data_IF_948976628334
#
_entry.id   IF_948976628334
#
_cell.length_a   1.000
_cell.length_b   1.000
_cell.length_c   1.000
_cell.angle_alpha   90.00
_cell.angle_beta   90.00
_cell.angle_gamma   90.00
#
_symmetry.space_group_name_H-M   'P 1'
#
loop_
_entity.id
_entity.type
_entity.pdbx_description
1 polymer ?
#
# COMPACT_ATOMS: atom_id res chain seq x y z
N UNK A 1 29.11 -3.25 14.17
CA UNK A 1 28.83 -3.92 13.18
C UNK A 1 29.43 -3.41 12.32
N UNK A 2 30.36 -4.40 11.59
CA UNK A 2 30.85 -4.40 10.53
C UNK A 2 30.06 -3.63 8.68
N UNK A 3 30.57 -2.78 8.77
CA UNK A 3 29.75 -2.46 7.03
C UNK A 3 29.04 -3.63 6.73
N UNK A 4 29.72 -4.65 5.98
CA UNK A 4 29.42 -4.97 5.00
C UNK A 4 28.15 -6.02 5.73
N UNK A 5 27.58 -6.16 6.86
CA UNK A 5 27.13 -7.34 7.58
C UNK A 5 25.96 -6.21 7.33
N UNK A 6 25.54 -4.74 8.16
CA UNK A 6 24.74 -3.64 8.08
C UNK A 6 23.81 -3.64 6.23
N UNK A 7 24.87 -3.80 5.33
CA UNK A 7 24.57 -3.72 4.13
C UNK A 7 23.75 -4.88 3.46
N UNK A 8 24.24 -6.04 3.80
CA UNK A 8 23.40 -7.15 4.02
C UNK A 8 22.26 -7.80 4.52
N UNK A 9 22.26 -6.93 5.68
CA UNK A 9 21.06 -7.18 6.26
C UNK A 9 19.67 -6.23 5.70
N UNK A 10 20.38 -5.12 4.90
CA UNK A 10 19.38 -4.04 4.06
C UNK A 10 19.16 -4.76 3.19
N UNK A 11 19.43 -5.41 2.44
CA UNK A 11 19.47 -6.04 0.81
C UNK A 11 18.53 -7.27 1.55
N UNK A 12 18.32 -7.67 2.45
CA UNK A 12 17.67 -8.51 2.91
C UNK A 12 16.42 -8.37 3.25
N UNK A 13 15.82 -7.45 4.20
CA UNK A 13 15.09 -6.64 4.12
C UNK A 13 14.22 -6.38 3.17
N UNK A 14 14.90 -5.40 2.47
CA UNK A 14 14.50 -5.00 1.17
C UNK A 14 13.80 -6.08 -0.14
N UNK A 15 14.58 -6.91 -0.22
CA UNK A 15 14.29 -7.58 -0.67
C UNK A 15 12.90 -8.55 -0.72
N UNK A 16 12.91 -9.10 0.73
CA UNK A 16 12.16 -9.95 0.91
C UNK A 16 10.41 -9.06 1.01
N UNK A 17 10.60 -7.99 1.58
CA UNK A 17 9.27 -6.80 1.20
C UNK A 17 8.94 -6.61 -0.01
N UNK A 18 10.11 -6.37 -0.71
CA UNK A 18 9.64 -6.42 -2.19
C UNK A 18 8.65 -7.37 -2.78
N UNK A 19 9.45 -8.62 -2.80
CA UNK A 19 9.26 -9.84 -3.19
C UNK A 19 7.50 -10.26 -2.55
N UNK A 20 7.41 -10.06 -1.35
CA UNK A 20 5.87 -10.13 -0.86
C UNK A 20 4.85 -8.41 -1.29
N UNK A 21 5.54 -7.85 -1.68
CA UNK A 21 4.41 -6.32 -2.22
C UNK A 21 4.33 -7.07 -3.79
N UNK A 22 4.72 -7.46 -4.55
CA UNK A 22 4.79 -8.06 -5.96
C UNK A 22 3.98 -9.01 -5.59
N UNK A 23 3.76 -10.09 -4.85
CA UNK A 23 2.88 -10.96 -4.57
C UNK A 23 1.60 -10.39 -4.19
N UNK A 24 1.38 -9.52 -3.52
CA UNK A 24 0.28 -8.66 -3.50
C UNK A 24 -0.28 -8.03 -4.61
N UNK A 25 0.14 -8.03 -5.59
CA UNK A 25 -0.17 -6.75 -6.54
C UNK A 25 -0.29 -7.98 -7.64
N UNK A 26 0.21 -9.09 -7.79
CA UNK A 26 -0.13 -10.29 -8.76
C UNK A 26 -1.49 -10.45 -8.40
N UNK A 27 -2.04 -10.55 -6.83
CA UNK A 27 -3.34 -11.09 -6.84
C UNK A 27 -4.20 -10.35 -6.67
N UNK A 28 -4.09 -8.67 -6.79
CA UNK A 28 -4.72 -7.98 -7.06
C UNK A 28 -5.10 -8.26 -8.40
N UNK A 29 -4.48 -8.14 -9.61
CA UNK A 29 -4.70 -8.27 -11.39
C UNK A 29 -4.95 -9.52 -10.98
N UNK A 30 -4.78 -10.23 -10.52
CA UNK A 30 -5.85 -11.78 -11.04
C UNK A 30 -7.14 -11.80 -10.38
N UNK A 31 -7.83 -11.10 -9.20
CA UNK A 31 -8.90 -11.12 -8.60
C UNK A 31 -9.22 -9.92 -10.13
N UNK A 32 -9.05 -9.09 -10.20
CA UNK A 32 -9.56 -7.62 -11.38
C UNK A 32 -10.16 -8.72 -12.50
N UNK A 33 -8.65 -8.95 -13.08
CA UNK A 33 -9.03 -10.29 -14.51
C UNK A 33 -10.73 -11.19 -13.94
N UNK A 34 -10.41 -12.14 -12.64
CA UNK A 34 -11.59 -12.85 -12.60
C UNK A 34 -12.69 -12.85 -12.53
N UNK A 35 -12.74 -11.60 -11.97
CA UNK A 35 -13.96 -11.24 -11.59
C UNK A 35 -14.61 -9.94 -13.21
N UNK A 36 -13.68 -9.53 -14.00
CA UNK A 36 -14.12 -9.63 -15.30
C UNK A 36 -14.57 -10.51 -16.12
N UNK A 37 -13.98 -11.59 -16.09
CA UNK A 37 -14.17 -12.84 -17.17
C UNK A 37 -15.09 -13.50 -16.45
N UNK A 38 -15.20 -13.58 -15.29
CA UNK A 38 -16.77 -14.31 -14.98
C UNK A 38 -17.81 -13.43 -14.28
N UNK A 39 -17.83 -12.36 -13.85
CA UNK A 39 -18.97 -11.62 -14.11
C UNK A 39 -19.03 -10.50 -14.71
N UNK A 40 -18.28 -9.83 -15.88
CA UNK A 40 -18.34 -9.05 -16.79
C UNK A 40 -18.11 -8.19 -16.19
N UNK A 41 -18.40 -6.73 -17.22
CA UNK A 41 -18.36 -5.48 -16.74
C UNK A 41 -19.23 -4.86 -15.47
N UNK A 42 -20.54 -5.29 -15.43
CA UNK A 42 -20.98 -4.79 -14.08
C UNK A 42 -20.19 -5.28 -12.57
N UNK A 43 -19.65 -6.81 -12.92
CA UNK A 43 -18.67 -7.18 -11.79
C UNK A 43 -17.65 -6.52 -11.80
N UNK A 44 -17.01 -6.24 -12.34
CA UNK A 44 -15.51 -4.92 -12.50
C UNK A 44 -16.25 -3.43 -11.94
N UNK A 45 -17.10 -3.28 -12.04
CA UNK A 45 -17.88 -2.03 -11.67
C UNK A 45 -17.56 -2.17 -9.94
N UNK A 46 -19.04 -3.06 -9.94
CA UNK A 46 -19.09 -3.42 -8.56
C UNK A 46 -17.63 -3.51 -7.65
N UNK A 47 -16.64 -4.33 -8.11
CA UNK A 47 -15.46 -4.17 -7.24
C UNK A 47 -15.01 -2.76 -7.41
N UNK A 48 -14.84 -2.03 -8.32
CA UNK A 48 -14.10 -0.85 -8.47
C UNK A 48 -14.82 0.10 -7.25
N UNK A 49 -16.05 0.16 -7.56
CA UNK A 49 -17.09 1.13 -6.00
C UNK A 49 -16.59 0.38 -5.13
N UNK A 50 -16.18 -0.73 -5.00
CA UNK A 50 -16.13 -1.28 -3.11
C UNK A 50 -14.14 -0.57 -2.90
N UNK A 51 -13.37 -0.36 -3.79
CA UNK A 51 -12.31 -0.15 -3.68
C UNK A 51 -11.99 1.30 -2.60
N UNK A 52 -12.43 2.29 -2.24
CA UNK A 52 -12.28 2.87 -1.46
C UNK A 52 -12.77 2.23 -0.12
N UNK A 53 -13.50 1.46 0.19
CA UNK A 53 -13.73 1.16 1.63
C UNK A 53 -12.99 0.33 1.81
N UNK A 54 -12.07 -0.55 0.66
CA UNK A 54 -10.89 -1.78 1.22
C UNK A 54 -9.53 -0.62 1.83
N UNK A 55 -9.32 0.52 0.46
CA UNK A 55 -8.38 0.98 1.06
C UNK A 55 -8.12 1.79 2.62
N UNK A 56 -9.64 1.58 2.88
CA UNK A 56 -9.74 2.39 4.27
C UNK A 56 -9.56 1.53 5.31
N UNK A 57 -10.08 0.24 4.97
CA UNK A 57 -9.79 -0.62 6.23
C UNK A 57 -8.69 -1.13 5.80
N UNK A 58 -7.78 -1.12 5.13
CA UNK A 58 -6.18 -1.37 4.85
C UNK A 58 -5.72 -0.60 5.51
N UNK A 59 -5.40 0.73 5.25
CA UNK A 59 -4.97 2.01 5.27
C UNK A 59 -5.11 2.50 7.05
N UNK A 60 -5.73 1.86 7.46
CA UNK A 60 -6.33 1.66 9.31
C UNK A 60 -5.56 0.42 10.17
N UNK A 61 -5.46 -0.89 9.17
CA UNK A 61 -4.91 -2.19 9.55
C UNK A 61 -3.09 -1.31 9.36
N UNK A 62 -2.19 -0.61 8.45
CA UNK A 62 -1.64 -0.32 7.94
C UNK A 62 -0.71 0.66 9.14
N UNK A 63 -1.70 1.87 9.18
CA UNK A 63 -1.34 2.67 10.23
C UNK A 63 -1.50 2.03 11.26
N UNK A 64 -1.65 1.42 11.91
CA UNK A 64 -1.50 1.09 13.54
C UNK A 64 -0.90 -0.34 13.32
N UNK A 65 -0.41 -1.19 12.30
CA UNK A 65 0.58 -2.12 11.79
C UNK A 65 2.12 -1.27 12.07
N UNK A 66 2.35 -0.74 11.26
CA UNK A 66 3.51 -0.04 11.06
C UNK A 66 3.76 1.28 12.05
N UNK A 67 2.74 1.85 12.94
CA UNK A 67 3.30 2.81 13.56
C UNK A 67 3.46 1.83 15.35
N UNK A 68 2.39 0.79 15.20
CA UNK A 68 2.85 0.50 17.19
C UNK A 68 3.90 -0.84 16.69
N UNK A 69 3.96 -1.19 15.22
CA UNK A 69 5.76 -1.77 15.18
C UNK A 69 6.97 -0.64 15.10
N UNK A 70 6.56 0.37 15.18
CA UNK A 70 7.88 1.45 15.28
C UNK A 70 8.37 1.49 16.83
N UNK A 71 6.78 1.68 17.49
CA UNK A 71 7.03 1.99 18.72
C UNK A 71 7.84 0.74 19.38
N UNK A 72 7.22 -0.40 18.74
CA UNK A 72 7.79 -1.83 19.36
C UNK A 72 9.42 -1.97 19.09
N UNK A 73 9.96 -2.07 18.09
CA UNK A 73 11.08 -1.95 17.53
C UNK A 73 12.38 -0.71 18.42
N UNK A 74 11.65 0.30 18.81
CA UNK A 74 12.35 1.57 19.28
C UNK A 74 12.42 1.02 20.89
N UNK A 75 11.48 0.47 21.53
CA UNK A 75 11.86 0.04 22.79
C UNK A 75 12.19 -1.10 23.15
N UNK A 76 12.58 -1.91 21.82
CA UNK A 76 13.16 -3.62 21.55
C UNK A 76 14.81 -3.13 22.07
N UNK A 77 15.33 -1.89 20.79
CA UNK A 77 16.27 -1.18 20.91
C UNK A 77 17.20 -0.80 22.16
N UNK A 78 16.03 -0.28 22.76
CA UNK A 78 16.34 0.30 24.05
C UNK A 78 16.23 -0.89 25.44
N UNK A 79 16.16 -2.32 24.84
CA UNK A 79 16.57 -3.38 26.20
C UNK A 79 14.92 -3.15 26.72
N UNK A 80 13.82 -2.66 26.97
CA UNK A 80 12.65 -2.12 27.56
C UNK A 80 11.62 -3.43 27.17
N UNK A 81 11.48 -4.59 27.01
CA UNK A 81 11.11 -5.79 26.48
C UNK A 81 9.58 -5.76 27.14
N UNK A 82 9.50 -5.26 28.52
CA UNK A 82 8.27 -5.10 28.83
C UNK A 82 7.34 -4.16 27.99
N UNK A 83 7.63 -3.02 27.85
CA UNK A 83 7.18 -1.56 26.94
C UNK A 83 6.88 -2.31 25.68
N UNK A 84 7.88 -2.98 25.28
CA UNK A 84 7.75 -3.61 23.64
C UNK A 84 6.48 -4.93 23.82
N UNK A 85 6.36 -5.65 24.60
CA UNK A 85 5.07 -6.08 24.93
C UNK A 85 4.14 -5.50 25.03
N UNK A 86 4.01 -4.86 26.01
CA UNK A 86 2.59 -3.92 26.09
C UNK A 86 1.74 -3.37 25.03
N UNK A 87 3.08 -2.57 24.31
CA UNK A 87 2.87 -2.08 22.99
C UNK A 87 2.27 -3.14 21.65
N UNK A 88 2.79 -4.04 21.58
CA UNK A 88 1.93 -5.45 20.92
C UNK A 88 0.53 -5.23 21.68
N UNK A 89 0.63 -5.50 22.90
CA UNK A 89 -0.60 -6.38 23.55
C UNK A 89 -1.75 -4.88 23.48
N UNK A 90 -1.61 -3.21 23.44
CA UNK A 90 -2.14 -2.47 22.78
C UNK A 90 -2.27 -2.37 21.55
N UNK A 91 -1.64 -2.67 20.72
CA UNK A 91 -2.15 -2.68 19.07
C UNK A 91 -2.49 -3.82 18.51
N UNK A 92 -2.91 -5.08 19.38
CA UNK A 92 -3.61 -6.21 19.16
C UNK A 92 -5.16 -6.00 20.23
N UNK A 93 -5.78 -5.52 20.72
CA UNK A 93 -6.46 -5.16 21.03
C UNK A 93 -6.96 -3.80 20.52
N UNK A 94 -6.57 -2.95 19.98
CA UNK A 94 -6.90 -1.86 19.29
C UNK A 94 -7.57 -2.08 17.95
N UNK A 95 -6.52 -3.33 17.16
CA UNK A 95 -6.14 -3.78 15.85
C UNK A 95 -7.99 -4.92 15.78
N UNK A 96 -8.01 -5.72 16.78
CA UNK A 96 -9.12 -6.39 17.41
C UNK A 96 -10.36 -5.39 17.49
N UNK A 97 -10.40 -4.32 18.24
CA UNK A 97 -11.56 -4.00 18.45
C UNK A 97 -12.04 -2.87 17.17
N UNK A 98 -11.06 -2.28 16.16
CA UNK A 98 -11.29 -1.62 14.67
C UNK A 98 -11.78 -2.63 13.80
N UNK A 99 -11.14 -4.10 13.97
CA UNK A 99 -11.55 -4.87 12.97
C UNK A 99 -12.94 -5.29 13.55
N UNK A 100 -13.72 -5.51 14.29
CA UNK A 100 -15.15 -5.75 14.94
C UNK A 100 -15.71 -4.59 14.47
N UNK A 101 -15.18 -3.45 14.40
CA UNK A 101 -16.17 -2.14 14.15
C UNK A 101 -16.23 -2.38 12.35
N UNK A 102 -15.26 -2.69 11.81
CA UNK A 102 -15.08 -2.72 10.16
C UNK A 102 -16.74 -4.16 9.97
N UNK A 103 -16.30 -5.50 10.91
CA UNK A 103 -17.17 -6.23 10.37
C UNK A 103 -18.91 -5.81 11.31
N UNK A 104 -19.15 -5.07 12.56
CA UNK A 104 -20.39 -4.82 12.61
C UNK A 104 -20.90 -3.38 11.40
N UNK A 105 -20.21 -2.54 11.16
CA UNK A 105 -20.14 -2.23 9.44
C UNK A 105 -20.64 -2.64 8.11
N UNK A 106 -20.03 -4.00 8.43
CA UNK A 106 -20.37 -4.83 7.12
C UNK A 106 -21.72 -5.29 7.34
N UNK A 107 -21.86 -6.00 8.17
CA UNK A 107 -23.47 -6.64 8.61
C UNK A 107 -24.04 -5.70 8.48
N UNK A 108 -24.00 -4.25 9.32
CA UNK A 108 -25.33 -3.08 9.47
C UNK A 108 -25.16 -2.34 7.89
N UNK A 109 -24.31 -1.78 7.57
CA UNK A 109 -24.34 -0.51 6.87
C UNK A 109 -23.57 -0.76 5.61
N UNK A 110 -23.51 -1.80 4.52
CA UNK A 110 -22.72 -2.31 3.61
C UNK A 110 -23.83 -1.83 2.59
N UNK A 111 -25.01 -1.66 2.47
CA UNK A 111 -26.00 -1.67 1.88
C UNK A 111 -26.11 0.24 1.13
N UNK A 112 -26.19 0.95 2.73
CA UNK A 112 -26.06 2.33 2.26
C UNK A 112 -24.77 2.79 1.79
N UNK A 113 -23.82 2.01 2.21
CA UNK A 113 -22.32 2.28 1.70
C UNK A 113 -21.94 2.10 0.56
N UNK A 114 -22.76 1.20 -0.05
CA UNK A 114 -22.45 0.67 -1.48
C UNK A 114 -23.40 1.61 -2.19
N UNK A 115 -24.75 2.86 -1.70
CA UNK A 115 -24.74 3.70 -2.42
C UNK A 115 -24.23 4.87 -2.67
N UNK A 116 -23.68 5.23 -1.21
CA UNK A 116 -22.98 6.75 -0.73
C UNK A 116 -21.61 6.23 -1.97
N UNK A 117 -20.83 5.31 -2.48
CA UNK A 117 -19.51 5.23 -2.80
C UNK A 117 -20.21 5.21 -4.58
N UNK A 118 -21.69 5.04 -4.70
CA UNK A 118 -22.13 5.65 -6.36
C UNK A 118 -22.51 4.32 -6.61
N UNK A 119 -22.85 3.52 -6.29
CA UNK A 119 -23.74 2.32 -6.71
C UNK A 119 -25.26 2.07 -7.21
N UNK A 120 -25.26 2.14 -8.83
CA UNK A 120 -26.18 2.40 -8.99
C UNK A 120 -27.43 1.12 -9.33
N UNK A 121 -28.37 0.86 -9.47
CA UNK A 121 -29.44 -0.32 -9.39
C UNK A 121 -29.15 -1.60 -10.04
N UNK A 122 -27.85 -1.68 -10.68
CA UNK A 122 -27.55 -2.65 -11.29
C UNK A 122 -26.01 -3.35 -10.89
N UNK A 123 -25.39 -2.32 -10.00
CA UNK A 123 -24.68 -2.84 -9.12
C UNK A 123 -24.69 -3.31 -8.02
N UNK A 124 -25.57 -2.24 -7.38
CA UNK A 124 -25.61 -2.32 -6.03
C UNK A 124 -25.82 -3.33 -5.25
N UNK A 125 -26.13 -4.47 -5.95
CA UNK A 125 -26.25 -5.91 -5.05
C UNK A 125 -24.82 -6.50 -5.10
N UNK A 126 -24.37 -6.69 -6.39
CA UNK A 126 -23.20 -6.96 -6.01
C UNK A 126 -21.70 -6.23 -5.00
N UNK A 127 -22.11 -5.02 -5.59
CA UNK A 127 -20.93 -3.88 -4.59
C UNK A 127 -21.77 -4.08 -3.10
N UNK A 128 -23.09 -4.68 -2.62
CA UNK A 128 -23.36 -4.58 -1.43
C UNK A 128 -22.50 -6.02 -0.92
N UNK A 129 -22.73 -6.85 -1.79
CA UNK A 129 -22.00 -8.24 -1.02
C UNK A 129 -21.32 -8.41 -0.90
N UNK A 130 -20.04 -7.76 -1.52
CA UNK A 130 -18.61 -7.62 -1.86
C UNK A 130 -18.22 -7.07 -0.52
N UNK A 131 -19.10 -5.69 -0.39
CA UNK A 131 -18.35 -4.83 0.59
C UNK A 131 -18.57 -5.58 1.82
N UNK A 132 -19.95 -5.72 2.48
CA UNK A 132 -20.79 -6.92 3.47
C UNK A 132 -19.23 -8.04 3.62
N UNK A 133 -19.01 -9.09 2.57
CA UNK A 133 -18.44 -9.97 2.85
C UNK A 133 -16.69 -9.34 3.59
N UNK A 134 -16.10 -8.36 3.02
CA UNK A 134 -15.27 -7.80 2.74
C UNK A 134 -14.92 -7.47 4.48
N UNK A 135 -15.63 -6.38 4.62
CA UNK A 135 -15.79 -5.77 6.24
C UNK A 135 -16.00 -6.87 7.25
N UNK A 136 -16.83 -7.91 6.88
CA UNK A 136 -16.86 -9.00 7.80
C UNK A 136 -15.61 -9.89 8.43
N UNK A 137 -14.64 -9.67 7.23
CA UNK A 137 -13.06 -10.26 7.27
C UNK A 137 -12.53 -9.50 8.03
N UNK A 138 -12.80 -8.34 8.44
CA UNK A 138 -12.19 -6.99 9.09
C UNK A 138 -11.29 -6.99 9.84
N UNK A 139 -11.36 -8.17 10.64
CA UNK A 139 -10.70 -8.66 12.03
C UNK A 139 -9.24 -8.74 11.64
N UNK A 140 -9.69 -9.72 10.30
CA UNK A 140 -8.42 -10.40 10.19
C UNK A 140 -7.49 -9.74 9.12
N UNK A 141 -8.20 -8.58 8.73
CA UNK A 141 -7.18 -7.73 7.24
C UNK A 141 -6.48 -6.82 8.27
N UNK A 142 -7.00 -6.26 9.52
CA UNK A 142 -6.18 -5.51 10.41
C UNK A 142 -5.22 -6.10 11.49
N UNK A 143 -5.82 -7.36 11.98
CA UNK A 143 -4.79 -8.66 12.73
C UNK A 143 -3.75 -8.78 11.92
N UNK A 144 -3.81 -8.94 10.57
CA UNK A 144 -2.57 -9.21 9.57
C UNK A 144 -1.57 -8.19 9.33
N UNK A 145 -2.25 -7.33 8.71
CA UNK A 145 -1.41 -6.06 8.79
C UNK A 145 -0.38 -5.47 9.69
N UNK A 146 -1.34 -5.79 11.21
CA UNK A 146 -0.34 -5.71 12.54
C UNK A 146 0.70 -7.11 12.60
N UNK A 147 0.11 -8.40 12.86
CA UNK A 147 1.48 -9.18 12.46
C UNK A 147 2.37 -8.82 11.76
N UNK A 148 2.12 -8.65 10.20
CA UNK A 148 3.06 -8.47 9.37
C UNK A 148 4.10 -7.57 9.86
N UNK A 149 3.53 -6.41 10.29
CA UNK A 149 4.71 -5.30 10.56
C UNK A 149 5.21 -6.12 11.82
N UNK A 150 4.49 -6.51 12.66
CA UNK A 150 5.57 -6.67 14.30
C UNK A 150 6.37 -8.30 13.90
N UNK A 151 6.12 -9.31 13.02
CA UNK A 151 7.11 -10.12 12.59
C UNK A 151 7.80 -9.91 12.01
N UNK A 152 8.16 -8.82 11.18
CA UNK A 152 8.93 -8.19 10.08
C UNK A 152 9.83 -7.23 11.19
N UNK A 153 9.45 -6.25 11.85
CA UNK A 153 10.60 -5.50 13.23
C UNK A 153 10.78 -6.63 14.13
N UNK A 154 10.32 -7.54 14.26
CA UNK A 154 11.07 -8.58 15.03
C UNK A 154 11.81 -9.77 14.57
N UNK A 155 12.58 -9.28 13.37
CA UNK A 155 13.58 -9.98 13.30
C UNK A 155 13.20 -11.22 11.98
N UNK A 156 12.18 -11.29 11.22
CA UNK A 156 11.47 -12.25 10.25
C UNK A 156 11.51 -11.73 8.96
N UNK A 157 11.46 -10.75 8.75
CA UNK A 157 10.99 -10.11 7.18
C UNK A 157 10.76 -11.72 6.30
N UNK A 158 11.27 -12.64 6.69
CA UNK A 158 11.29 -13.72 5.60
C UNK A 158 9.81 -14.75 5.57
N UNK A 159 9.79 -14.44 7.35
CA UNK A 159 8.57 -15.01 7.34
C UNK A 159 7.45 -14.24 7.12
N UNK A 160 7.76 -13.41 7.84
CA UNK A 160 6.55 -11.79 6.33
C UNK A 160 6.30 -12.28 5.28
N UNK A 161 7.23 -11.94 4.61
CA UNK A 161 7.08 -12.51 2.86
C UNK A 161 6.53 -13.49 2.29
N UNK A 162 6.70 -14.80 3.13
CA UNK A 162 5.78 -15.64 3.05
C UNK A 162 4.46 -15.96 3.45
N UNK A 163 3.95 -15.48 4.17
CA UNK A 163 2.74 -14.70 4.66
C UNK A 163 2.31 -14.16 3.48
N UNK A 164 2.36 -13.40 3.26
CA UNK A 164 2.18 -11.96 2.39
C UNK A 164 1.56 -13.20 0.92
N UNK A 165 2.73 -13.89 0.80
CA UNK A 165 2.83 -14.85 -0.75
C UNK A 165 1.57 -15.92 -0.73
N UNK A 166 1.60 -16.41 0.80
CA UNK A 166 0.76 -17.66 1.37
C UNK A 166 -0.92 -17.52 0.89
N UNK A 167 -0.71 -15.75 1.34
CA UNK A 167 -2.02 -15.55 1.56
C UNK A 167 -2.64 -15.07 -0.12
N UNK A 168 -1.71 -14.28 -0.79
CA UNK A 168 -1.68 -14.13 -2.26
C UNK A 168 -2.29 -15.28 -3.28
N UNK A 169 -1.22 -16.28 -3.03
CA UNK A 169 -1.26 -17.34 -3.61
C UNK A 169 -3.20 -18.16 -3.25
N UNK A 170 -3.28 -17.99 -2.12
CA UNK A 170 -5.12 -18.78 -1.99
C UNK A 170 -5.69 -17.69 -2.48
N UNK A 171 -5.92 -16.13 -2.56
CA UNK A 171 -6.53 -15.78 -2.68
C UNK A 171 -6.55 -16.05 -4.74
N UNK A 172 -5.26 -15.98 -5.52
CA UNK A 172 -5.62 -16.32 -6.67
C UNK A 172 -6.28 -17.58 -7.25
N UNK A 173 -6.06 -18.97 -6.55
CA UNK A 173 -6.62 -20.27 -6.19
C UNK A 173 -8.17 -19.97 -6.17
N UNK A 174 -8.40 -19.72 -5.19
CA UNK A 174 -9.66 -19.46 -4.61
C UNK A 174 -10.40 -18.85 -5.31
N UNK A 175 -10.39 -17.23 -5.52
CA UNK A 175 -10.62 -16.49 -6.98
C UNK A 175 -11.43 -17.35 -8.08
N UNK A 176 -10.33 -18.23 -8.72
CA UNK A 176 -10.88 -19.17 -9.52
C UNK A 176 -12.14 -20.02 -9.17
N UNK A 177 -11.63 -21.09 -8.41
CA UNK A 177 -12.41 -22.39 -7.71
C UNK A 177 -13.43 -21.12 -7.81
N UNK A 178 -13.78 -20.37 -6.82
CA UNK A 178 -15.36 -20.17 -6.00
C UNK A 178 -16.13 -18.86 -7.36
N UNK A 179 -15.59 -18.31 -8.46
CA UNK A 179 -16.05 -17.88 -9.33
C UNK A 179 -16.39 -18.60 -10.41
N UNK A 180 -16.06 -19.55 -10.78
CA UNK A 180 -15.82 -20.51 -11.78
C UNK A 180 -16.32 -22.07 -11.51
N UNK A 181 -15.42 -22.78 -11.10
CA UNK A 181 -16.46 -24.13 -10.52
C UNK A 181 -17.43 -23.93 -9.79
N UNK A 182 -17.53 -23.28 -8.48
CA UNK A 182 -18.42 -23.17 -7.77
C UNK A 182 -19.70 -22.29 -8.10
N UNK A 183 -19.49 -21.44 -9.14
CA UNK A 183 -20.26 -20.47 -9.48
C UNK A 183 -20.85 -19.55 -8.47
N UNK A 184 -20.46 -19.49 -7.39
CA UNK A 184 -20.39 -18.01 -6.12
C UNK A 184 -20.36 -16.61 -6.86
N UNK A 185 -19.83 -16.19 -8.24
CA UNK A 185 -20.29 -14.83 -8.29
C UNK A 185 -19.41 -14.43 -7.62
N UNK A 186 -19.62 -12.89 -7.08
CA UNK A 186 -19.03 -11.76 -6.55
C UNK A 186 -19.32 -12.17 -5.03
N UNK A 187 -20.11 -13.11 -4.35
CA UNK A 187 -19.24 -13.41 -2.99
C UNK A 187 -18.50 -14.31 -3.15
N UNK A 188 -17.97 -15.16 -4.24
CA UNK A 188 -16.94 -16.37 -4.13
C UNK A 188 -15.65 -15.24 -4.23
N UNK A 189 -15.39 -14.00 -5.01
CA UNK A 189 -14.46 -13.22 -5.17
C UNK A 189 -14.16 -12.63 -3.45
N UNK A 190 -15.23 -12.37 -3.39
CA UNK A 190 -15.11 -11.35 -1.42
C UNK A 190 -14.42 -12.83 -0.98
N UNK A 191 -15.07 -13.47 -0.60
CA UNK A 191 -15.01 -14.99 0.36
C UNK A 191 -13.40 -14.66 0.27
N UNK A 192 -13.13 -15.53 -0.92
CA UNK A 192 -11.17 -15.49 -1.46
C UNK A 192 -10.68 -14.57 -1.06
N UNK A 193 -11.34 -13.26 -0.96
CA UNK A 193 -10.08 -12.20 -0.15
C UNK A 193 -10.22 -12.39 0.51
N UNK A 194 -11.54 -12.32 0.94
CA UNK A 194 -11.43 -12.38 2.95
C UNK A 194 -10.42 -13.43 3.97
N UNK A 195 -10.52 -14.50 2.99
CA UNK A 195 -9.87 -15.69 3.33
C UNK A 195 -7.90 -15.75 3.77
N UNK A 196 -8.11 -14.50 2.58
CA UNK A 196 -6.23 -14.19 2.03
C UNK A 196 -5.50 -13.95 3.31
N UNK A 197 -5.96 -13.12 4.14
CA UNK A 197 -5.72 -12.48 5.46
C UNK A 197 -5.35 -13.51 6.45
N UNK A 198 -6.66 -14.64 6.69
CA UNK A 198 -6.30 -15.53 7.30
C UNK A 198 -5.65 -16.29 6.94
N UNK A 199 -5.38 -16.86 6.10
CA UNK A 199 -3.87 -17.60 5.84
C UNK A 199 -3.06 -17.08 6.11
N UNK A 200 -2.55 -15.91 5.79
CA UNK A 200 -1.38 -15.19 5.79
C UNK A 200 -0.79 -15.09 7.16
N UNK A 201 -2.06 -15.00 8.55
CA UNK A 201 -1.83 -14.88 9.72
C UNK A 201 -1.87 -16.57 10.16
N UNK A 202 -1.75 -17.47 9.42
CA UNK A 202 -1.42 -18.65 10.28
C UNK A 202 0.03 -18.99 9.41
N UNK A 203 0.73 -18.49 8.36
CA UNK A 203 2.23 -18.36 8.36
C UNK A 203 3.16 -17.13 9.29
N UNK A 204 2.14 -16.48 9.91
CA UNK A 204 2.40 -15.58 10.84
C UNK A 204 2.85 -15.91 12.61
N UNK A 205 1.93 -16.87 12.86
CA UNK A 205 2.02 -17.30 13.59
C UNK A 205 3.16 -18.44 14.57
N UNK A 206 3.56 -19.07 13.07
CA UNK A 206 4.92 -19.12 13.22
C UNK A 206 6.00 -19.08 13.82
N UNK A 207 5.88 -18.02 13.65
CA UNK A 207 7.30 -17.23 14.16
C UNK A 207 7.07 -17.02 15.75
N UNK A 208 5.44 -16.81 16.66
CA UNK A 208 5.67 -17.06 17.57
C UNK A 208 5.67 -18.26 18.18
N UNK A 209 6.32 -19.51 17.87
CA UNK A 209 5.91 -21.01 17.87
C UNK A 209 8.34 -20.72 18.52
N UNK A 210 8.66 -20.13 18.36
CA UNK A 210 10.30 -19.80 18.72
C UNK A 210 10.64 -19.15 20.33
N UNK A 211 11.05 -20.06 20.83
CA UNK A 211 11.17 -19.55 22.74
C UNK A 211 11.73 -18.29 22.78
N UNK A 212 13.00 -17.97 21.84
CA UNK A 212 14.08 -17.28 22.52
C UNK A 212 13.65 -16.25 21.41
N UNK A 213 12.40 -15.60 20.48
CA UNK A 213 12.08 -14.43 19.47
C UNK A 213 10.76 -14.26 20.13
N UNK A 214 10.20 -13.40 19.53
CA UNK A 214 8.53 -13.13 19.88
C UNK A 214 8.30 -11.59 20.67
N UNK A 215 7.51 -11.25 19.97
CA UNK A 215 6.58 -10.44 20.86
C UNK A 215 5.21 -11.03 21.46
N UNK A 216 5.36 -10.99 22.90
CA UNK A 216 3.89 -11.68 23.59
C UNK A 216 2.68 -10.50 24.29
N UNK A 217 1.75 -11.12 24.30
CA UNK A 217 0.62 -10.67 25.06
C UNK A 217 0.54 -10.49 26.44
N UNK A 218 0.89 -9.36 27.43
CA UNK A 218 1.38 -9.07 28.57
C UNK A 218 0.12 -8.28 28.94
N UNK A 219 -0.06 -9.25 30.44
CA UNK A 219 -1.20 -8.32 31.18
C UNK A 219 -0.71 -6.60 31.87
N UNK A 220 -1.52 -5.85 30.57
CA UNK A 220 -0.98 -4.18 30.50
C UNK A 220 -2.21 -3.74 31.24
N UNK A 221 -2.82 -2.60 31.39
CA UNK A 221 -3.89 -1.97 31.54
C UNK A 221 -3.92 -0.96 29.98
N UNK A 222 -5.06 -1.52 29.51
CA UNK A 222 -5.17 -0.52 28.07
C UNK A 222 -5.45 0.89 28.36
N UNK A 223 -4.09 1.98 27.89
CA UNK A 223 -4.78 3.02 28.24
C UNK A 223 -4.64 3.73 26.57
N UNK A 224 -6.16 4.49 26.65
CA UNK A 224 -6.50 5.41 25.79
C UNK A 224 -5.34 6.71 24.91
N UNK A 225 -4.44 6.76 26.22
CA UNK A 225 -4.13 7.87 26.19
C UNK A 225 -2.67 7.52 25.39
N UNK A 226 -2.46 6.34 24.93
CA UNK A 226 -1.26 5.13 23.93
C UNK A 226 -1.76 5.69 22.62
N UNK A 227 -3.21 5.37 21.91
CA UNK A 227 -3.39 5.39 21.09
C UNK A 227 -3.12 5.76 19.91
N UNK A 228 -2.83 7.41 20.17
CA UNK A 228 -2.32 8.59 18.88
C UNK A 228 -0.23 8.43 19.49
N UNK A 229 0.16 7.80 19.92
CA UNK A 229 1.40 7.79 19.84
C UNK A 229 1.77 6.15 19.08
N UNK A 230 0.80 5.38 19.11
CA UNK A 230 0.85 4.22 18.32
C UNK A 230 0.77 4.36 16.99
N UNK A 231 -0.59 5.03 17.00
CA UNK A 231 -0.99 5.72 14.87
C UNK A 231 -0.23 6.25 14.41
N UNK A 232 0.59 6.91 15.26
CA UNK A 232 1.07 8.64 14.39
C UNK A 232 2.53 8.23 13.35
N UNK A 233 2.73 7.01 13.36
CA UNK A 233 4.21 6.95 12.83
C UNK A 233 3.60 6.15 11.20
N UNK A 234 2.27 5.71 11.92
CA UNK A 234 1.78 4.90 10.78
C UNK A 234 0.92 6.28 9.83
N UNK A 235 0.29 7.03 10.14
CA UNK A 235 -0.59 8.05 9.29
C UNK A 235 0.06 8.20 8.23
N UNK A 236 1.31 8.18 7.85
CA UNK A 236 2.35 8.28 6.24
C UNK A 236 1.17 6.96 5.72
N UNK A 237 0.95 6.13 5.95
CA UNK A 237 0.46 4.32 5.27
C UNK A 237 -0.96 4.99 5.12
N UNK A 238 -1.68 5.48 6.14
CA UNK A 238 -2.93 5.74 5.85
C UNK A 238 -3.31 6.82 4.55
N UNK A 239 -2.57 7.83 4.87
CA UNK A 239 -2.91 8.98 3.47
C UNK A 239 -2.44 8.14 2.63
N UNK A 240 -1.83 7.23 2.46
CA UNK A 240 -0.88 6.96 1.49
C UNK A 240 -2.14 5.85 0.39
N UNK A 241 -2.96 5.18 1.48
CA UNK A 241 -4.06 4.62 0.88
C UNK A 241 -5.25 5.38 0.71
N UNK A 242 -5.51 6.14 1.17
CA UNK A 242 -6.41 7.27 0.89
C UNK A 242 -6.21 8.05 -0.32
N UNK A 243 -5.20 8.70 -0.56
CA UNK A 243 -4.64 9.76 -1.61
C UNK A 243 -4.63 8.62 -2.88
N UNK A 244 -5.16 7.32 -2.65
CA UNK A 244 -4.42 6.67 -3.92
C UNK A 244 -6.02 6.62 -4.30
N UNK A 245 -7.14 6.46 -3.91
CA UNK A 245 -8.48 5.94 -4.49
C UNK A 245 -8.62 7.43 -4.67
N UNK A 246 -8.74 8.74 -4.07
CA UNK A 246 -8.34 10.55 -4.62
C UNK A 246 -7.87 10.32 -5.68
N UNK A 247 -6.93 10.12 -6.24
CA UNK A 247 -5.92 10.20 -7.41
C UNK A 247 -6.79 9.83 -8.13
N UNK A 248 -7.07 8.59 -7.74
CA UNK A 248 -7.95 7.25 -9.16
C UNK A 248 -8.96 8.21 -9.58
N UNK A 249 -9.32 8.43 -8.58
CA UNK A 249 -11.10 9.38 -8.99
C UNK A 249 -10.76 10.57 -10.00
N UNK A 250 -10.10 11.50 -9.32
CA UNK A 250 -9.49 13.04 -9.60
C UNK A 250 -9.28 12.56 -11.25
N UNK A 251 -8.40 11.89 -11.51
CA UNK A 251 -7.92 11.58 -13.42
C UNK A 251 -8.77 10.91 -13.71
N UNK A 252 -9.86 10.02 -13.32
CA UNK A 252 -10.99 9.36 -14.23
C UNK A 252 -12.37 10.53 -14.64
N UNK A 253 -12.23 11.29 -13.25
CA UNK A 253 -13.41 12.54 -13.69
C UNK A 253 -13.12 13.54 -14.91
N UNK A 254 -11.44 14.05 -14.77
CA UNK A 254 -10.87 14.48 -15.62
C UNK A 254 -10.65 14.38 -17.21
N UNK A 255 -10.37 12.75 -17.30
CA UNK A 255 -9.68 12.36 -18.12
C UNK A 255 -11.31 11.90 -18.80
N UNK A 256 -12.56 11.71 -18.36
CA UNK A 256 -13.56 11.34 -18.98
C UNK A 256 -14.31 12.60 -19.28
N UNK A 257 -13.86 13.95 -19.03
CA UNK A 257 -14.67 15.65 -19.52
C UNK A 257 -13.55 15.46 -20.61
N UNK A 258 -12.36 15.10 -20.91
CA UNK A 258 -11.35 15.13 -21.85
C UNK A 258 -11.49 14.34 -22.99
N UNK A 259 -11.74 13.41 -23.47
CA UNK A 259 -11.30 12.19 -24.04
C UNK A 259 -12.61 11.44 -23.93
N UNK A 260 -13.46 11.22 -22.89
CA UNK A 260 -14.42 10.26 -22.55
C UNK A 260 -13.80 8.92 -22.66
N UNK A 261 -14.83 7.91 -22.55
CA UNK A 261 -14.66 6.67 -22.03
C UNK A 261 -13.38 6.23 -22.23
N UNK A 262 -12.71 6.55 -23.69
CA UNK A 262 -11.15 5.35 -24.24
C UNK A 262 -10.25 6.67 -23.08
N UNK A 263 -10.26 7.75 -23.19
CA UNK A 263 -8.97 7.97 -21.79
C UNK A 263 -9.35 7.75 -20.40
N UNK A 264 -10.30 7.20 -20.11
CA UNK A 264 -10.49 6.81 -18.88
C UNK A 264 -10.00 5.27 -19.16
N UNK A 265 -9.76 4.52 -20.13
CA UNK A 265 -9.69 2.87 -20.58
C UNK A 265 -8.08 3.38 -20.44
N UNK A 266 -7.79 4.12 -21.19
CA UNK A 266 -6.35 4.33 -21.17
C UNK A 266 -5.37 4.50 -20.36
N UNK A 267 -6.23 5.47 -18.66
CA UNK A 267 -5.66 5.45 -17.42
C UNK A 267 -5.58 4.09 -16.92
N UNK A 268 -7.09 3.77 -17.40
CA UNK A 268 -6.73 1.94 -16.57
C UNK A 268 -5.59 0.92 -16.76
N UNK A 269 -4.70 1.25 -18.02
CA UNK A 269 -3.57 0.64 -18.53
C UNK A 269 -2.67 1.43 -17.78
N UNK A 270 -2.07 2.45 -17.43
CA UNK A 270 -1.25 3.39 -16.21
C UNK A 270 -1.24 2.99 -15.28
N UNK A 271 -2.45 2.84 -14.71
CA UNK A 271 -2.65 2.87 -13.22
C UNK A 271 -2.31 1.21 -12.63
N UNK A 272 -3.13 0.35 -13.83
CA UNK A 272 -2.36 -1.06 -13.27
C UNK A 272 -0.92 -1.23 -13.31
N UNK A 273 -0.44 -0.49 -14.34
CA UNK A 273 1.21 -0.63 -14.44
C UNK A 273 1.55 -0.05 -13.44
N UNK A 274 1.11 1.31 -12.84
CA UNK A 274 1.81 1.95 -11.63
C UNK A 274 1.79 1.39 -10.58
N UNK A 275 0.53 0.71 -10.21
CA UNK A 275 0.41 -0.60 -9.21
C UNK A 275 1.14 -1.37 -8.64
N UNK A 276 2.09 -2.15 -9.58
CA UNK A 276 3.09 -3.30 -9.85
C UNK A 276 4.38 -2.04 -9.26
N UNK A 277 4.55 -0.75 -9.97
CA UNK A 277 5.74 0.27 -9.75
C UNK A 277 5.11 0.31 -8.17
N UNK A 278 4.40 0.85 -7.69
CA UNK A 278 4.26 1.50 -6.24
C UNK A 278 4.42 0.71 -4.88
N UNK A 279 3.97 -0.82 -5.34
CA UNK A 279 4.10 -1.91 -4.38
C UNK A 279 5.83 -2.30 -4.40
N UNK A 280 6.28 -2.25 -5.68
CA UNK A 280 7.83 -2.12 -5.47
C UNK A 280 8.51 -1.19 -4.29
N UNK A 281 8.17 0.21 -4.28
CA UNK A 281 8.89 0.86 -3.88
C UNK A 281 7.68 0.83 -2.21
N UNK A 282 6.57 0.55 -2.04
CA UNK A 282 5.97 0.29 -0.66
C UNK A 282 7.11 -0.69 -0.03
N UNK A 283 7.10 -2.23 -0.78
CA UNK A 283 7.69 -3.38 -0.19
C UNK A 283 9.69 -2.72 0.07
N UNK A 284 9.91 -1.91 -0.64
CA UNK A 284 11.17 -1.06 -0.09
C UNK A 284 11.33 -0.57 0.95
N UNK A 285 10.21 0.66 1.32
CA UNK A 285 9.78 1.63 2.73
C UNK A 285 9.64 0.66 3.63
N UNK A 286 8.83 -0.58 3.45
CA UNK A 286 8.24 -1.29 4.60
C UNK A 286 9.52 -2.26 5.16
N UNK A 287 10.54 -2.67 3.64
CA UNK A 287 11.60 -3.47 4.43
C UNK A 287 12.72 -2.29 5.14
N UNK A 288 12.94 -1.15 5.04
CA UNK A 288 14.01 -0.67 5.55
C UNK A 288 12.92 0.31 6.94
N UNK A 289 11.79 0.22 7.24
CA UNK A 289 11.33 0.69 8.52
C UNK A 289 11.74 0.24 9.23
N UNK A 290 12.01 -1.57 9.76
CA UNK A 290 12.50 -2.13 11.19
C UNK A 290 13.66 -1.65 11.38
N UNK A 291 14.87 -1.15 10.13
CA UNK A 291 16.34 -0.89 10.37
C UNK A 291 16.33 0.57 10.96
N UNK A 292 15.49 1.29 10.41
CA UNK A 292 15.59 2.75 10.78
C UNK A 292 15.02 2.73 12.07
N UNK A 293 14.05 2.48 12.52
CA UNK A 293 13.15 2.21 14.00
C UNK A 293 14.60 2.15 15.03
N UNK A 294 15.27 0.92 14.74
CA UNK A 294 16.17 -0.04 15.48
C UNK A 294 17.42 1.17 15.73
N UNK A 295 17.78 1.65 14.38
CA UNK A 295 18.73 2.51 14.82
C UNK A 295 18.35 3.99 15.68
N UNK A 296 16.96 4.53 15.29
CA UNK A 296 16.74 5.75 15.52
C UNK A 296 16.25 5.00 17.32
N UNK A 297 16.16 4.09 17.59
CA UNK A 297 15.82 3.69 19.53
C UNK A 297 17.30 3.62 19.79
N UNK A 298 18.07 3.27 18.81
CA UNK A 298 19.69 3.72 19.49
C UNK A 298 20.24 4.65 19.58
N UNK A 299 19.80 5.75 18.70
CA UNK A 299 20.41 6.93 18.92
C UNK A 299 21.66 7.15 17.47
N UNK A 300 21.27 5.48 17.07
CA UNK A 300 23.06 6.24 15.78
C UNK A 300 22.45 6.49 14.27
N UNK A 301 23.00 7.79 14.92
CA UNK A 301 22.93 9.14 13.60
C UNK A 301 23.45 8.53 12.19
N UNK A 302 24.91 7.41 12.65
CA UNK A 302 25.97 7.48 11.27
C UNK A 302 24.88 6.04 10.69
N UNK A 303 24.18 5.02 11.26
CA UNK A 303 23.80 3.93 10.69
C UNK A 303 22.32 4.67 10.30
N UNK A 304 21.19 5.77 10.53
CA UNK A 304 20.59 6.59 10.18
C UNK A 304 20.98 7.09 8.67
N UNK A 305 21.89 7.84 8.67
CA UNK A 305 22.61 8.54 7.52
C UNK A 305 22.74 7.34 5.86
N UNK A 306 23.35 6.24 6.47
CA UNK A 306 23.81 5.09 5.80
C UNK A 306 22.14 4.11 5.46
N UNK A 307 21.32 4.10 5.96
CA UNK A 307 20.29 3.62 5.34
C UNK A 307 19.87 4.47 4.65
N UNK A 308 19.65 5.79 4.71
CA UNK A 308 18.71 6.56 4.38
C UNK A 308 19.35 6.63 3.44
N UNK A 309 21.05 6.70 3.01
CA UNK A 309 21.49 6.74 1.60
C UNK A 309 21.35 5.76 0.52
N UNK A 310 21.39 4.33 1.46
CA UNK A 310 21.30 2.76 0.80
C UNK A 310 19.56 2.92 -0.29
N UNK A 311 18.92 3.47 0.89
CA UNK A 311 17.51 3.24 0.26
C UNK A 311 16.74 4.34 -0.63
N UNK A 312 18.03 5.74 -0.66
CA UNK A 312 17.28 6.66 -2.04
C UNK A 312 17.91 6.00 -3.33
N UNK A 313 19.66 5.44 -3.42
CA UNK A 313 20.25 4.94 -4.04
C UNK A 313 19.00 3.65 -4.41
N UNK A 314 18.63 2.68 -3.80
CA UNK A 314 18.08 1.76 -3.99
C UNK A 314 16.48 2.07 -5.14
N UNK A 315 16.21 2.93 -4.67
CA UNK A 315 14.99 3.66 -4.60
C UNK A 315 15.03 4.40 -6.53
N UNK A 316 15.93 5.31 -6.44
CA UNK A 316 16.63 5.73 -7.85
C UNK A 316 17.32 4.16 -9.12
N UNK A 317 17.96 3.17 -8.29
CA UNK A 317 17.80 2.52 -9.12
C UNK A 317 16.51 1.70 -9.52
N UNK A 318 15.64 1.33 -8.89
CA UNK A 318 14.69 0.53 -9.22
C UNK A 318 13.60 1.81 -9.97
N UNK A 319 13.70 2.76 -10.02
CA UNK A 319 12.75 3.76 -10.47
C UNK A 319 13.87 3.85 -12.50
N UNK A 320 14.66 3.65 -12.22
CA UNK A 320 15.55 3.80 -13.87
C UNK A 320 15.17 2.44 -14.36
N UNK A 321 15.16 1.18 -13.69
CA UNK A 321 14.86 0.57 -14.55
C UNK A 321 13.53 0.29 -14.12
N UNK A 322 12.57 0.38 -13.95
CA UNK A 322 10.97 0.51 -14.48
C UNK A 322 10.83 1.47 -15.38
N UNK A 323 11.40 3.05 -15.80
CA UNK A 323 11.23 3.76 -16.19
C UNK A 323 12.00 3.08 -17.93
N UNK A 324 12.72 2.81 -18.03
CA UNK A 324 13.43 2.20 -19.05
C UNK A 324 12.49 1.30 -19.50
N UNK A 325 12.17 0.57 -18.57
CA UNK A 325 11.77 -1.00 -19.10
C UNK A 325 10.24 -0.18 -19.59
N UNK A 326 9.32 0.48 -18.65
CA UNK A 326 8.45 1.14 -19.63
C UNK A 326 8.35 1.74 -21.00
N UNK A 327 9.38 2.36 -20.57
CA UNK A 327 9.26 3.31 -21.95
C UNK A 327 9.55 2.62 -23.34
N UNK A 328 10.72 1.36 -23.13
CA UNK A 328 10.72 0.78 -24.31
C UNK A 328 9.80 -0.62 -24.76
N UNK A 329 9.27 -0.86 -23.43
CA UNK A 329 7.80 -1.80 -23.84
C UNK A 329 6.56 -1.15 -23.37
N UNK A 330 6.16 0.08 -23.89
CA UNK A 330 5.11 1.02 -23.70
C UNK A 330 3.98 -0.26 -25.02
N UNK A 331 4.76 -0.07 -26.23
CA UNK A 331 3.52 -0.96 -26.98
C UNK A 331 3.36 -2.17 -26.60
N UNK A 332 4.38 -3.35 -26.36
CA UNK A 332 3.81 -4.70 -26.22
C UNK A 332 2.53 -4.61 -24.76
N UNK A 333 2.98 -3.62 -23.59
CA UNK A 333 2.52 -3.13 -22.60
C UNK A 333 1.18 -3.01 -22.83
N UNK A 334 0.52 -1.80 -23.49
CA UNK A 334 -0.48 -1.31 -24.11
C UNK A 334 -1.39 -2.35 -25.07
N UNK A 335 -0.88 -3.25 -26.02
CA UNK A 335 -1.30 -4.46 -26.71
C UNK A 335 -1.94 -5.23 -25.56
N UNK A 336 -1.43 -5.76 -24.72
CA UNK A 336 -2.04 -7.10 -23.64
C UNK A 336 -3.50 -6.13 -22.80
N UNK A 337 -3.55 -5.02 -22.95
CA UNK A 337 -4.49 -4.70 -22.26
C UNK A 337 -5.71 -4.01 -23.31
N UNK A 338 -5.38 -3.77 -24.42
CA UNK A 338 -5.87 -3.21 -25.56
C UNK A 338 -6.29 -4.23 -26.81
N UNK A 339 -7.38 -4.84 -26.19
CA UNK A 339 -7.80 -6.74 -26.79
C UNK A 339 -8.89 -6.04 -28.07
N UNK A 340 -9.56 -5.12 -28.09
CA UNK A 340 -10.11 -4.32 -29.13
C UNK A 340 -9.62 -3.48 -30.10
N UNK A 341 -8.20 -3.12 -29.88
CA UNK A 341 -7.44 -3.00 -31.45
C UNK A 341 -7.40 -1.34 -31.44
N UNK A 342 -8.35 -0.71 -30.41
CA UNK A 342 -8.59 0.67 -30.75
C UNK A 342 -6.87 1.40 -30.62
N UNK A 343 -7.05 2.47 -31.63
CA UNK A 343 -5.49 2.72 -32.17
C UNK A 343 -5.31 4.45 -31.23
N UNK A 344 -6.88 4.87 -30.65
CA UNK A 344 -6.31 5.89 -29.92
C UNK A 344 -6.56 5.42 -28.14
N UNK A 345 -7.03 4.53 -27.96
CA UNK A 345 -6.47 3.94 -26.92
C UNK A 345 -4.93 3.83 -26.59
N UNK A 346 -4.77 3.11 -27.77
CA UNK A 346 -3.27 2.60 -27.78
C UNK A 346 -1.99 3.91 -27.74
N UNK A 347 -2.52 4.91 -28.37
CA UNK A 347 -1.59 6.69 -28.48
C UNK A 347 -2.02 7.15 -26.94
N UNK A 348 -3.38 6.95 -26.25
CA UNK A 348 -3.01 7.58 -25.16
C UNK A 348 -2.52 6.68 -24.06
N UNK A 349 -2.97 6.04 -24.31
CA UNK A 349 -2.11 4.45 -23.05
C UNK A 349 -0.46 4.77 -23.27
N UNK A 350 0.11 4.50 -24.49
CA UNK A 350 1.67 4.16 -24.50
C UNK A 350 2.06 6.22 -24.14
N UNK A 351 1.31 6.76 -24.85
CA UNK A 351 2.32 7.82 -24.61
C UNK A 351 2.01 8.57 -23.46
N UNK A 352 0.77 7.97 -22.25
CA UNK A 352 0.67 7.79 -20.48
C UNK A 352 1.41 7.43 -20.45
N UNK A 353 2.09 6.55 -20.37
CA UNK A 353 2.64 5.21 -19.68
C UNK A 353 4.37 6.02 -19.92
N UNK A 354 4.55 6.52 -21.00
CA UNK A 354 6.14 7.12 -21.36
C UNK A 354 6.08 8.21 -20.31
N UNK A 355 5.04 9.61 -20.25
CA UNK A 355 5.16 10.19 -19.12
C UNK A 355 5.03 10.03 -17.87
N UNK A 356 4.23 8.98 -17.68
CA UNK A 356 3.36 9.44 -16.07
C UNK A 356 4.89 8.79 -15.62
N UNK A 357 5.61 7.39 -16.00
CA UNK A 357 6.40 6.76 -15.28
C UNK A 357 7.95 7.54 -14.63
N UNK A 358 7.97 8.74 -15.55
CA UNK A 358 8.72 9.47 -15.37
C UNK A 358 9.09 9.74 -13.72
N UNK A 359 7.75 10.07 -13.41
CA UNK A 359 7.55 10.06 -11.86
C UNK A 359 8.07 9.09 -11.11
N UNK A 360 7.79 8.09 -11.68
CA UNK A 360 8.74 7.50 -10.40
C UNK A 360 9.97 7.43 -9.99
N UNK A 361 10.61 8.14 -10.73
CA UNK A 361 12.28 8.46 -10.17
C UNK A 361 12.41 9.81 -8.66
N UNK A 362 11.02 10.95 -9.01
CA UNK A 362 10.77 11.17 -7.53
C UNK A 362 10.04 10.54 -6.73
N UNK A 363 8.76 9.88 -7.51
CA UNK A 363 8.27 8.74 -6.18
C UNK A 363 8.92 8.18 -5.38
N UNK A 364 9.91 7.21 -5.70
CA UNK A 364 10.52 6.58 -4.84
C UNK A 364 11.67 7.12 -4.06
N UNK A 365 11.87 8.25 -4.31
CA UNK A 365 12.74 9.65 -3.49
C UNK A 365 11.72 9.74 -1.93
N UNK A 366 10.13 10.15 -2.45
CA UNK A 366 9.77 10.62 -1.65
C UNK A 366 8.89 9.54 -0.56
N UNK A 367 8.77 8.62 -1.57
CA UNK A 367 8.04 7.20 -0.59
C UNK A 367 9.22 6.92 0.35
N UNK A 368 10.56 7.01 0.08
CA UNK A 368 11.61 6.16 0.94
C UNK A 368 11.43 7.53 2.21
N UNK A 369 11.98 8.72 1.64
CA UNK A 369 11.87 10.07 3.04
C UNK A 369 10.65 9.88 4.00
N UNK A 370 9.77 9.81 3.27
CA UNK A 370 7.94 9.23 3.93
C UNK A 370 8.31 8.44 4.97
N UNK A 371 8.55 7.38 4.99
CA UNK A 371 9.17 6.36 5.56
C UNK A 371 10.07 6.39 6.43
N UNK A 372 11.13 6.77 6.12
CA UNK A 372 12.02 7.11 6.87
C UNK A 372 11.80 8.03 8.09
N UNK A 373 11.65 9.02 7.65
CA UNK A 373 10.71 10.16 9.06
C UNK A 373 9.46 9.11 9.67
N UNK A 374 8.66 8.65 9.17
CA UNK A 374 7.70 7.79 10.09
C UNK A 374 8.17 6.67 10.76
N UNK A 375 9.40 6.07 10.40
CA UNK A 375 10.12 5.19 11.27
C UNK A 375 11.10 5.85 12.40
N UNK A 376 11.56 7.20 12.25
CA UNK A 376 12.10 8.12 12.99
C UNK A 376 11.26 8.68 13.75
N UNK A 377 12.34 9.49 14.61
CA UNK A 377 11.50 10.78 16.03
C UNK A 377 10.42 11.77 14.89
N UNK A 378 10.48 11.94 13.62
CA UNK A 378 10.12 12.72 12.80
C UNK A 378 8.85 12.74 11.67
N UNK A 379 8.16 11.49 12.94
CA UNK A 379 6.93 11.57 12.40
C UNK A 379 5.59 12.57 11.27
N UNK A 380 6.07 13.85 12.37
CA UNK A 380 5.27 14.96 11.29
C UNK A 380 5.36 14.69 10.15
N UNK A 381 6.86 15.06 9.69
CA UNK A 381 7.74 15.40 8.66
C UNK A 381 7.17 14.26 7.66
N UNK A 382 7.11 12.80 8.00
CA UNK A 382 6.63 12.18 6.87
C UNK A 382 5.13 11.99 6.41
N UNK A 383 4.08 12.40 7.69
CA UNK A 383 2.76 12.32 7.47
C UNK A 383 2.94 13.74 6.23
N UNK A 384 3.28 14.80 6.74
CA UNK A 384 3.15 16.15 5.52
C UNK A 384 3.71 15.61 4.50
N UNK A 385 4.61 15.14 4.00
CA UNK A 385 5.18 14.89 2.79
C UNK A 385 4.45 13.74 1.86
N UNK A 386 3.49 12.92 2.72
CA UNK A 386 2.43 11.68 2.69
C UNK A 386 1.02 12.67 2.22
N UNK A 387 1.00 13.55 2.53
CA UNK A 387 -0.85 14.33 2.40
C UNK A 387 0.26 15.53 1.33
N UNK A 388 0.98 16.13 1.22
CA UNK A 388 1.52 16.54 0.24
C UNK A 388 1.50 16.01 -1.04
N UNK A 389 2.11 15.17 -1.51
CA UNK A 389 1.94 14.07 -2.84
C UNK A 389 1.06 13.84 -3.03
N UNK A 390 -0.46 13.00 -1.88
CA UNK A 390 -1.62 12.33 -2.05
C UNK A 390 -2.79 13.31 -2.25
N UNK A 391 -2.66 14.29 -2.00
CA UNK A 391 -3.99 15.16 -1.98
C UNK A 391 -3.53 16.60 -2.21
N UNK A 392 -2.38 17.37 -1.40
CA UNK A 392 -2.51 18.76 -1.12
C UNK A 392 -2.15 19.34 -2.48
N UNK A 393 -1.03 18.66 -3.22
CA UNK A 393 -0.55 18.78 -4.82
C UNK A 393 -0.66 18.15 -5.79
N UNK A 394 -2.08 17.82 -5.98
CA UNK A 394 -2.37 16.68 -7.39
C UNK A 394 -3.67 18.11 -7.61
N UNK A 395 -4.71 18.31 -6.74
CA UNK A 395 -5.77 19.43 -7.96
C UNK A 395 -4.87 20.46 -8.40
N UNK A 396 -4.46 21.43 -7.25
CA UNK A 396 -3.85 22.62 -8.24
C UNK A 396 -2.48 22.32 -9.13
N UNK A 397 -2.16 21.21 -9.39
CA UNK A 397 -1.27 20.78 -10.81
C UNK A 397 -2.13 20.27 -11.63
N UNK A 398 -2.95 19.13 -11.18
CA UNK A 398 -4.01 18.50 -12.24
C UNK A 398 -5.17 19.31 -13.09
N UNK A 399 -5.60 20.43 -12.41
CA UNK A 399 -6.34 21.22 -13.14
C UNK A 399 -6.11 22.09 -13.95
N UNK A 400 -4.73 22.70 -13.74
CA UNK A 400 -3.78 23.47 -14.89
C UNK A 400 -3.44 22.81 -16.40
N UNK A 401 -2.55 22.23 -15.77
CA UNK A 401 -2.09 21.50 -16.61
C UNK A 401 -3.17 20.59 -17.79
N UNK A 402 -4.49 20.19 -16.96
CA UNK A 402 -5.47 19.30 -17.84
C UNK A 402 -5.66 20.44 -18.81
N UNK A 403 -6.06 21.46 -18.15
CA UNK A 403 -6.54 22.36 -19.17
C UNK A 403 -5.62 23.56 -20.04
N UNK A 404 -4.47 23.58 -19.86
CA UNK A 404 -3.20 23.58 -20.52
C UNK A 404 -2.92 22.66 -22.26
N UNK A 405 -2.47 21.68 -21.63
CA UNK A 405 -2.09 20.47 -22.37
C UNK A 405 -3.12 19.22 -22.67
N UNK A 406 -4.44 19.43 -22.29
CA UNK A 406 -5.54 18.24 -22.41
C UNK A 406 -5.11 17.24 -21.09
N UNK A 407 -5.13 15.85 -22.51
CA UNK A 407 -4.51 14.51 -21.68
C UNK A 407 -3.22 14.76 -21.48
N UNK A 408 -2.26 14.67 -22.27
CA UNK A 408 -1.00 15.00 -21.61
C UNK A 408 -0.63 15.60 -20.54
N UNK A 409 -1.66 16.82 -20.28
CA UNK A 409 -1.67 17.51 -18.96
C UNK A 409 -1.82 16.40 -17.56
N UNK A 410 -2.79 15.63 -18.03
CA UNK A 410 -3.01 14.64 -16.90
C UNK A 410 -1.77 13.80 -16.66
N UNK A 411 -1.42 12.98 -17.49
CA UNK A 411 0.17 12.04 -17.50
C UNK A 411 1.13 12.92 -16.90
N UNK A 412 1.09 14.52 -17.05
CA UNK A 412 1.92 14.86 -16.22
C UNK A 412 2.28 15.28 -15.08
N UNK A 413 0.85 15.08 -14.53
CA UNK A 413 0.67 15.62 -13.20
C UNK A 413 1.42 14.85 -12.15
N UNK A 414 1.35 13.96 -12.40
CA UNK A 414 2.16 12.81 -11.39
C UNK A 414 3.44 13.20 -11.31
N UNK A 415 4.47 13.35 -12.66
CA UNK A 415 5.20 13.51 -12.36
C UNK A 415 5.96 14.85 -11.80
N UNK A 416 4.80 15.93 -11.84
CA UNK A 416 5.01 16.78 -11.55
C UNK A 416 4.70 17.21 -9.87
N UNK A 417 3.60 16.75 -9.41
CA UNK A 417 3.62 16.38 -8.01
C UNK A 417 4.63 15.59 -7.32
N UNK A 418 5.48 14.60 -7.83
CA UNK A 418 6.24 14.23 -7.41
C UNK A 418 7.75 14.79 -7.38
N UNK A 419 7.79 15.38 -7.87
CA UNK A 419 8.73 16.46 -8.44
C UNK A 419 8.84 18.02 -7.16
N UNK A 420 7.37 18.51 -7.48
CA UNK A 420 7.61 19.68 -6.13
C UNK A 420 7.90 19.02 -4.96
N UNK A 421 7.16 17.52 -4.61
CA UNK A 421 6.93 17.12 -2.96
C UNK A 421 8.87 16.56 -2.92
N UNK A 422 9.45 16.18 -4.25
CA UNK A 422 10.82 15.60 -3.88
C UNK A 422 11.65 16.85 -3.74
N UNK A 423 11.64 18.28 -3.62
CA UNK A 423 11.90 19.33 -3.29
C UNK A 423 11.99 19.51 -2.31
N UNK A 424 10.82 19.53 -1.68
CA UNK A 424 10.42 19.75 -0.17
C UNK A 424 11.58 18.35 0.42
N UNK A 425 11.28 16.65 0.44
CA UNK A 425 11.74 16.12 0.66
C UNK A 425 13.48 15.82 1.33
N UNK A 426 13.42 16.58 0.27
CA UNK A 426 15.36 16.37 -0.15
C UNK A 426 15.34 17.63 1.01
N UNK A 427 14.91 18.62 0.71
CA UNK A 427 15.15 20.20 1.77
C UNK A 427 15.06 19.35 3.16
N UNK A 428 14.36 18.88 3.58
CA UNK A 428 13.91 18.51 4.90
C UNK A 428 15.20 17.13 5.64
N UNK A 429 14.98 16.16 4.30
CA UNK A 429 16.39 14.99 4.38
C UNK A 429 17.52 15.96 5.08
N UNK A 430 17.44 16.92 4.09
CA UNK A 430 19.34 17.83 4.24
C UNK A 430 19.14 18.08 5.67
N UNK A 431 18.14 18.97 6.08
CA UNK A 431 18.30 19.49 7.77
C UNK A 431 17.97 18.19 8.78
N UNK A 432 17.40 17.47 8.53
CA UNK A 432 16.84 16.29 9.85
C UNK A 432 18.30 15.31 9.62
N UNK A 433 18.43 15.10 8.72
CA UNK A 433 19.45 13.36 8.62
C UNK A 433 20.71 13.82 8.09
N UNK A 434 21.15 14.66 7.61
CA UNK A 434 22.39 15.00 6.96
C UNK A 434 23.09 15.99 7.70
N UNK A 435 22.37 16.73 8.17
CA UNK A 435 23.74 18.29 9.02
C UNK A 435 22.91 17.87 10.42
N UNK A 436 22.70 16.61 11.03
CA UNK A 436 22.00 16.56 12.47
C UNK A 436 22.61 15.37 13.15
#
# INVERSE_FOLDING_TARGET
MHKQGALREFGHYAAMNILGMIGISCYILADTYFVAQGLGSLGLAALNIAIPAYNLMNGIGLMLGVGAATQYTIARAQNDRRQADSVFTHAAALGLLLGLLFLLGGLCFAKPLAGLLGADAQTLGMTTTYLRMLWCFGPFFVMNNVLLAFTRNDGAPTVAMCGMIAGSLFNIVFDYIFIFPCGLGMFGAALATGFSPFVSILVLLTHLRRPSRGFHLVKTPLRVSRVPSLCAPGLSSLIGEIASGVVLLLFNLVLLRLSGNTGVAAYGVVANLALVGIAVFTGLCTGIQPLVSRSSGLGDKEQLRRLFRWGICTSLGIAAVLCVSVFLGAEPLTAVFNSEHDPQLAAYAENGLRIYFTGFLFAGVNMVTAAFFSASDKTVQGFVLSLLRGVIAVPPILFPLAWALGVDGVWLTFPMVELVTAVAALVWARKYIIEN
#
